data_IF_483081616018
#
_entry.id   IF_483081616018
#
_cell.length_a   1.000
_cell.length_b   1.000
_cell.length_c   1.000
_cell.angle_alpha   90.00
_cell.angle_beta   90.00
_cell.angle_gamma   90.00
#
_symmetry.space_group_name_H-M   'P 1'
#
loop_
_entity.id
_entity.type
_entity.pdbx_description
1 polymer ?
#
# COMPACT_ATOMS: atom_id res chain seq x y z
N UNK A 1 -2.65 -14.78 22.90
CA UNK A 1 -1.69 -14.77 22.07
C UNK A 1 -2.16 -15.91 21.32
N UNK A 2 -2.18 -17.02 21.09
CA UNK A 2 -3.17 -17.78 19.69
C UNK A 2 -3.31 -17.51 18.84
N UNK A 3 -4.31 -16.53 18.99
CA UNK A 3 -5.15 -15.50 17.99
C UNK A 3 -3.79 -14.59 17.11
N UNK A 4 -2.82 -13.75 18.07
CA UNK A 4 -2.08 -13.10 17.34
C UNK A 4 -0.82 -14.13 16.47
N UNK A 5 -0.35 -15.09 16.79
CA UNK A 5 0.24 -16.02 16.37
C UNK A 5 -0.20 -15.98 14.83
N UNK A 6 -1.35 -16.75 14.89
CA UNK A 6 -2.08 -16.85 13.71
C UNK A 6 -2.36 -15.79 12.49
N UNK A 7 -2.23 -14.85 13.33
CA UNK A 7 -2.54 -13.44 12.54
C UNK A 7 -1.24 -12.99 11.97
N UNK A 8 0.03 -13.40 12.39
CA UNK A 8 1.55 -13.06 12.31
C UNK A 8 1.78 -14.14 10.86
N UNK A 9 1.63 -15.75 11.36
CA UNK A 9 1.63 -16.68 10.25
C UNK A 9 0.88 -16.23 8.87
N UNK A 10 0.09 -15.41 9.08
CA UNK A 10 -0.75 -15.02 7.50
C UNK A 10 -0.12 -13.82 7.05
N UNK A 11 0.59 -13.57 7.61
CA UNK A 11 1.73 -11.79 7.33
C UNK A 11 2.64 -12.55 6.12
N UNK A 12 2.41 -11.62 5.32
CA UNK A 12 3.43 -12.14 3.95
C UNK A 12 5.13 -11.90 4.56
N UNK A 13 5.95 -12.40 4.23
CA UNK A 13 7.48 -11.77 4.11
C UNK A 13 7.66 -10.37 3.82
N UNK A 14 8.94 -9.83 4.61
CA UNK A 14 9.08 -8.10 3.49
C UNK A 14 10.29 -8.83 2.69
N UNK A 15 9.64 -8.63 1.47
CA UNK A 15 10.85 -9.01 0.38
C UNK A 15 10.31 -8.36 -0.98
N UNK A 16 11.32 -8.90 -1.61
CA UNK A 16 11.34 -8.50 -3.23
C UNK A 16 9.46 -9.19 -3.84
N UNK A 17 8.80 -8.72 -4.52
CA UNK A 17 7.33 -9.43 -5.18
C UNK A 17 6.41 -9.37 -4.28
N UNK A 18 6.71 -8.87 -2.87
CA UNK A 18 5.00 -8.92 -2.24
C UNK A 18 5.38 -7.67 -1.53
N UNK A 19 5.55 -6.22 -2.54
CA UNK A 19 5.43 -5.21 -2.38
C UNK A 19 3.77 -4.97 -2.88
N UNK A 20 2.79 -3.94 -1.71
CA UNK A 20 1.97 -3.37 -2.56
C UNK A 20 1.44 -1.83 -3.10
N UNK A 21 2.77 -1.19 -2.72
CA UNK A 21 2.38 0.11 -3.21
C UNK A 21 4.14 0.67 -3.89
N UNK A 22 4.56 1.72 -4.72
CA UNK A 22 6.08 1.87 -5.08
C UNK A 22 5.76 3.68 -4.61
N UNK A 23 6.91 3.98 -3.96
CA UNK A 23 7.34 5.40 -3.49
C UNK A 23 8.46 5.85 -4.09
N UNK A 24 8.14 6.16 -5.11
CA UNK A 24 9.60 7.23 -6.10
C UNK A 24 9.35 8.64 -5.79
N UNK A 25 10.28 8.98 -4.69
CA UNK A 25 9.94 10.14 -3.76
C UNK A 25 11.14 11.20 -4.72
N UNK A 26 11.92 10.73 -5.47
CA UNK A 26 12.39 11.61 -6.58
C UNK A 26 12.16 12.05 -7.80
N UNK A 27 11.49 11.43 -8.37
CA UNK A 27 10.39 10.66 -9.11
C UNK A 27 8.79 11.82 -9.12
N UNK A 28 8.72 12.32 -7.57
CA UNK A 28 7.52 12.96 -6.87
C UNK A 28 6.33 11.54 -7.21
N UNK A 29 6.73 10.49 -7.76
CA UNK A 29 5.46 9.58 -8.35
C UNK A 29 5.43 8.19 -6.93
N UNK A 30 3.96 8.11 -6.59
CA UNK A 30 3.45 7.07 -6.05
C UNK A 30 2.52 6.26 -6.51
N UNK A 31 2.66 4.92 -6.87
CA UNK A 31 1.37 3.93 -7.17
C UNK A 31 1.54 2.64 -6.68
N UNK A 32 -0.18 2.84 -6.34
CA UNK A 32 -0.36 1.20 -5.89
C UNK A 32 -0.76 0.13 -6.96
N UNK A 33 0.38 -0.45 -6.73
CA UNK A 33 0.99 -2.06 -7.71
C UNK A 33 -0.70 -2.93 -7.78
N UNK A 34 -1.40 -2.67 -6.42
CA UNK A 34 -2.68 -3.82 -6.20
C UNK A 34 -4.01 -2.95 -7.59
N UNK A 35 -4.04 -1.71 -7.55
CA UNK A 35 -5.36 -1.26 -8.09
C UNK A 35 -4.83 -0.20 -9.05
N UNK A 36 -3.76 0.01 -9.24
CA UNK A 36 -2.75 1.10 -10.12
C UNK A 36 -3.24 2.69 -9.74
N UNK A 37 -3.59 2.74 -9.39
CA UNK A 37 -3.98 4.04 -8.63
C UNK A 37 -2.91 5.08 -8.35
N UNK A 38 -2.60 5.90 -8.95
CA UNK A 38 -0.95 6.63 -8.85
C UNK A 38 -1.07 8.36 -8.80
N UNK A 39 -0.47 8.39 -7.80
CA UNK A 39 -0.36 10.36 -7.32
C UNK A 39 0.99 10.96 -7.67
N UNK A 40 1.22 11.93 -8.23
CA UNK A 40 2.28 12.70 -8.50
C UNK A 40 2.75 13.90 -7.45
N UNK A 41 1.56 13.86 -5.52
CA UNK A 41 2.04 14.89 -4.77
C UNK A 41 2.17 13.64 -3.46
N UNK A 42 3.60 12.96 -3.42
CA UNK A 42 3.88 12.43 -2.07
C UNK A 42 3.86 13.54 -1.17
N UNK A 43 3.97 14.23 -0.59
CA UNK A 43 3.98 15.07 0.65
C UNK A 43 2.88 14.71 1.13
N UNK A 44 1.77 15.41 0.13
CA UNK A 44 -0.19 15.10 0.93
C UNK A 44 0.12 13.16 1.36
N UNK A 45 0.32 12.59 0.61
CA UNK A 45 0.20 11.03 0.79
C UNK A 45 0.95 10.60 2.01
N UNK A 46 2.09 11.20 1.79
CA UNK A 46 3.18 10.81 3.67
C UNK A 46 2.21 11.82 4.80
N UNK A 47 1.60 13.15 4.53
CA UNK A 47 1.00 13.89 5.41
C UNK A 47 -0.68 13.19 5.84
N UNK A 48 -0.69 12.17 4.62
CA UNK A 48 -1.74 10.81 5.55
C UNK A 48 -2.85 10.90 4.65
N UNK A 49 -3.05 11.68 3.61
CA UNK A 49 -3.88 11.44 1.98
C UNK A 49 -3.90 10.12 1.48
N UNK A 50 -4.52 9.46 2.30
CA UNK A 50 -4.41 7.72 1.62
C UNK A 50 -5.90 7.11 1.34
N UNK A 51 -7.04 8.14 1.12
CA UNK A 51 -7.82 7.99 1.24
C UNK A 51 -8.12 7.29 -0.33
N UNK A 52 -8.04 7.69 -1.75
CA UNK A 52 -7.55 7.29 -2.60
C UNK A 52 -7.21 5.80 -2.67
N UNK A 53 -6.47 5.53 -2.23
CA UNK A 53 -5.61 4.00 -2.28
C UNK A 53 -6.56 3.29 -1.21
N UNK A 54 -7.45 3.44 -0.52
CA UNK A 54 -8.16 2.63 0.27
C UNK A 54 -9.63 2.39 -0.31
N UNK A 55 -10.13 3.42 -0.79
CA UNK A 55 -11.11 3.39 -1.39
C UNK A 55 -11.15 2.41 -2.58
N UNK A 56 -9.78 2.37 -3.76
CA UNK A 56 -9.80 1.80 -4.51
C UNK A 56 -9.59 0.51 -4.56
N UNK A 57 -8.62 -0.01 -2.89
CA UNK A 57 -8.49 -1.52 -2.52
C UNK A 57 -9.92 -2.02 -2.57
N UNK A 58 -10.66 -1.32 -1.65
CA UNK A 58 -12.54 -1.47 -0.94
C UNK A 58 -13.08 -2.27 -2.52
N UNK A 59 -13.07 -1.34 -3.90
CA UNK A 59 -13.57 -1.23 -4.60
C UNK A 59 -13.25 -2.79 -5.36
N UNK A 60 -11.85 -2.96 -5.48
CA UNK A 60 -10.76 -3.91 -5.89
C UNK A 60 -11.29 -5.35 -5.49
N UNK A 61 -11.57 -5.33 -4.44
CA UNK A 61 -11.71 -6.26 -3.26
C UNK A 61 -10.10 -6.69 -3.24
N UNK A 62 -9.45 -5.92 -3.11
CA UNK A 62 -7.89 -6.34 -2.80
C UNK A 62 -7.10 -5.47 -1.44
#
# INVERSE_FOLDING_TARGET
RAAQQIVEDSKSDIGWGRQIRSYVLDQSRIKDLRTGVETGNPQAVLDGDLDAFIEAGLRAGV
#
